data_IF_974604499433
#
_entry.id   IF_974604499433
#
_cell.length_a   1.000
_cell.length_b   1.000
_cell.length_c   1.000
_cell.angle_alpha   90.00
_cell.angle_beta   90.00
_cell.angle_gamma   90.00
#
_symmetry.space_group_name_H-M   'P 1'
#
loop_
_entity.id
_entity.type
_entity.pdbx_description
1 polymer ?
#
# COMPACT_ATOMS: atom_id res chain seq x y z
N UNK A 1 14.42 2.02 -15.77
CA UNK A 1 14.13 3.02 -14.45
C UNK A 1 12.86 2.90 -14.89
N UNK A 2 11.54 3.43 -13.56
CA UNK A 2 10.17 3.75 -13.53
C UNK A 2 10.41 5.33 -13.41
N UNK A 3 10.37 5.70 -14.66
CA UNK A 3 10.10 7.71 -14.45
C UNK A 3 9.10 8.13 -14.12
N UNK A 4 8.39 9.02 -13.29
CA UNK A 4 7.44 9.73 -13.32
C UNK A 4 7.42 11.27 -13.44
N UNK A 5 6.13 11.76 -14.26
CA UNK A 5 6.42 12.98 -14.02
C UNK A 5 5.67 13.87 -12.99
N UNK A 6 6.35 14.93 -12.46
CA UNK A 6 6.29 16.16 -11.20
C UNK A 6 4.94 16.53 -11.57
N UNK A 7 4.39 16.54 -11.07
CA UNK A 7 2.67 17.57 -10.75
C UNK A 7 2.97 18.94 -11.01
N UNK A 8 3.77 18.80 -10.06
CA UNK A 8 4.48 20.71 -10.14
C UNK A 8 5.31 21.53 -10.86
N UNK A 9 6.22 20.61 -11.05
CA UNK A 9 7.36 21.08 -12.06
C UNK A 9 7.33 20.47 -13.59
N UNK A 10 6.70 20.04 -13.68
CA UNK A 10 6.56 19.13 -14.98
C UNK A 10 7.88 17.69 -15.15
N UNK A 11 9.23 18.11 -14.87
CA UNK A 11 10.19 17.29 -14.78
C UNK A 11 9.64 15.92 -14.45
N UNK A 12 10.79 14.85 -14.81
CA UNK A 12 10.20 13.58 -14.91
C UNK A 12 11.42 13.41 -13.83
N UNK A 13 10.70 12.79 -12.99
CA UNK A 13 11.73 12.59 -11.26
C UNK A 13 11.65 10.98 -11.50
N UNK A 14 13.05 10.35 -11.03
CA UNK A 14 12.62 8.60 -10.65
C UNK A 14 11.59 8.35 -9.41
N UNK A 15 10.78 7.30 -10.01
CA UNK A 15 9.87 7.01 -9.07
C UNK A 15 9.70 6.36 -7.82
N UNK A 16 11.39 6.07 -7.43
CA UNK A 16 12.41 5.95 -5.82
C UNK A 16 12.19 7.01 -5.23
N UNK A 17 12.27 8.42 -5.70
CA UNK A 17 12.95 9.81 -4.87
C UNK A 17 11.58 10.05 -4.44
N UNK A 18 11.69 10.31 -3.14
CA UNK A 18 10.57 10.95 -2.16
C UNK A 18 10.24 12.29 -2.09
N UNK A 19 11.14 13.18 -2.64
CA UNK A 19 11.16 14.31 -2.86
C UNK A 19 11.45 14.62 -4.42
N UNK A 20 10.80 15.88 -5.46
CA UNK A 20 11.44 15.79 -6.52
C UNK A 20 13.20 16.85 -6.44
N UNK A 21 13.92 16.37 -7.09
CA UNK A 21 14.91 16.96 -7.10
C UNK A 21 14.90 18.35 -7.91
N UNK A 22 13.95 18.73 -8.48
CA UNK A 22 14.21 20.13 -8.58
C UNK A 22 13.20 21.26 -8.18
N UNK A 23 11.90 20.66 -7.65
CA UNK A 23 10.94 21.77 -7.58
C UNK A 23 11.01 21.99 -5.63
N UNK A 24 11.82 20.37 -5.16
CA UNK A 24 11.62 20.11 -3.88
C UNK A 24 10.33 19.67 -3.15
N UNK A 25 9.39 19.50 -4.15
CA UNK A 25 8.15 18.78 -3.50
C UNK A 25 7.83 17.46 -3.61
N UNK A 26 7.00 16.89 -2.46
CA UNK A 26 6.96 15.16 -2.10
C UNK A 26 6.60 14.75 -3.20
N UNK A 27 7.09 13.75 -3.45
CA UNK A 27 6.75 12.80 -4.90
C UNK A 27 5.24 11.99 -4.62
N UNK A 28 4.24 12.62 -5.33
CA UNK A 28 3.15 11.72 -4.71
C UNK A 28 2.89 10.34 -5.69
N UNK A 29 3.93 10.04 -6.69
CA UNK A 29 3.62 9.03 -7.21
C UNK A 29 4.47 7.84 -6.78
N UNK A 30 5.23 7.75 -5.13
CA UNK A 30 5.68 7.09 -4.87
C UNK A 30 5.12 5.19 -4.83
N UNK A 31 5.25 4.54 -5.52
CA UNK A 31 4.54 3.20 -5.93
C UNK A 31 5.48 2.08 -4.50
N UNK A 32 6.38 2.62 -4.19
CA UNK A 32 7.38 2.09 -3.38
C UNK A 32 7.03 2.26 -1.76
N UNK A 33 6.02 3.57 -1.53
CA UNK A 33 5.72 4.14 -0.38
C UNK A 33 4.27 2.99 0.54
N UNK A 34 4.00 2.55 -0.22
CA UNK A 34 2.75 2.47 0.27
C UNK A 34 2.95 0.94 1.09
N UNK A 35 3.08 1.02 2.30
CA UNK A 35 3.32 0.18 3.46
C UNK A 35 2.96 -1.54 3.42
N UNK A 36 3.55 -2.17 2.39
CA UNK A 36 3.32 -3.70 2.01
C UNK A 36 3.17 -4.32 3.52
N UNK A 37 3.98 -3.83 4.67
CA UNK A 37 4.04 -4.38 5.83
C UNK A 37 2.66 -4.30 6.92
N UNK A 38 2.10 -3.47 6.88
CA UNK A 38 0.76 -3.10 7.79
C UNK A 38 -0.42 -3.73 7.31
N UNK A 39 -0.69 -3.75 5.71
CA UNK A 39 -1.50 -4.31 5.10
C UNK A 39 -1.49 -5.70 5.09
N UNK A 40 -0.73 -6.34 4.79
CA UNK A 40 -0.50 -7.74 4.84
C UNK A 40 -0.77 -8.52 6.38
N UNK A 41 -0.05 -7.87 7.47
CA UNK A 41 -0.51 -8.06 8.55
C UNK A 41 -2.12 -8.40 8.68
N UNK A 42 -2.58 -7.62 8.46
CA UNK A 42 -4.47 -6.94 8.83
C UNK A 42 -5.36 -7.64 8.00
N UNK A 43 -4.49 -8.37 7.12
CA UNK A 43 -5.61 -9.32 5.96
C UNK A 43 -5.23 -11.02 6.83
N UNK A 44 -4.07 -10.97 7.30
CA UNK A 44 -3.83 -12.53 7.94
C UNK A 44 -4.81 -12.34 8.74
N UNK A 45 -4.96 -11.48 9.88
CA UNK A 45 -6.07 -11.50 11.22
C UNK A 45 -7.09 -11.35 10.71
N UNK A 46 -7.54 -10.66 9.54
CA UNK A 46 -8.69 -10.91 8.75
C UNK A 46 -9.20 -12.83 8.48
N UNK A 47 -7.93 -13.33 7.65
CA UNK A 47 -8.60 -14.24 7.25
C UNK A 47 -8.99 -15.23 8.62
N UNK A 48 -7.95 -15.06 9.91
CA UNK A 48 -7.86 -15.63 10.91
C UNK A 48 -9.31 -15.53 11.09
N UNK A 49 -10.01 -14.70 11.26
CA UNK A 49 -10.85 -14.41 12.14
C UNK A 49 -12.80 -14.50 11.37
N UNK A 50 -12.37 -14.33 9.74
CA UNK A 50 -13.45 -15.19 9.41
C UNK A 50 -13.60 -17.39 9.63
N UNK A 51 -12.36 -17.78 9.57
CA UNK A 51 -12.03 -18.68 9.86
C UNK A 51 -12.89 -19.77 10.61
N UNK A 52 -12.32 -18.85 12.03
CA UNK A 52 -12.97 -18.94 12.91
C UNK A 52 -14.55 -18.61 13.48
N UNK A 53 -14.83 -17.62 12.36
CA UNK A 53 -16.38 -17.55 12.51
C UNK A 53 -16.93 -18.23 11.94
N UNK A 54 -16.73 -18.70 10.77
CA UNK A 54 -17.11 -20.02 9.82
C UNK A 54 -17.11 -21.46 10.71
N UNK A 55 -15.95 -21.78 11.21
CA UNK A 55 -15.83 -23.04 12.05
C UNK A 55 -16.99 -22.99 13.28
N UNK A 56 -17.12 -21.53 14.03
CA UNK A 56 -17.91 -21.48 15.15
C UNK A 56 -19.68 -21.32 14.38
N UNK A 57 -19.69 -20.82 12.51
CA UNK A 57 -21.34 -21.19 12.58
C UNK A 57 -21.66 -22.56 12.20
N UNK A 58 -20.04 -23.56 12.00
CA UNK A 58 -20.18 -24.69 11.26
C UNK A 58 -20.54 -25.98 12.77
N UNK A 59 -20.25 -24.98 13.89
CA UNK A 59 -20.29 -26.13 15.10
C UNK A 59 -21.43 -25.59 16.25
N UNK A 60 -21.79 -24.48 15.73
CA UNK A 60 -23.37 -24.21 16.55
C UNK A 60 -24.38 -24.87 15.35
N UNK A 61 -24.99 -26.08 15.90
CA UNK A 61 -25.57 -27.14 15.40
C UNK A 61 -26.75 -26.21 15.45
N UNK A 62 -27.72 -26.05 14.02
CA UNK A 62 -29.07 -25.01 13.82
C UNK A 62 -29.91 -26.09 15.12
#
# INVERSE_FOLDING_TARGET
MKEVDCLYCGNRIPNDSAHCPHCGAVSHFQERGYRSGVRKRFIIFFIGLVLFCLFFAFYLPR
#
